data_IF_895559047358
#
_entry.id   IF_895559047358
#
_cell.length_a   1.000
_cell.length_b   1.000
_cell.length_c   1.000
_cell.angle_alpha   90.00
_cell.angle_beta   90.00
_cell.angle_gamma   90.00
#
_symmetry.space_group_name_H-M   'P 1'
#
loop_
_entity.id
_entity.type
_entity.pdbx_description
1 polymer ?
#
# COMPACT_ATOMS: atom_id res chain seq x y z
N UNK A 1 86.35 77.98 82.01
CA UNK A 1 87.06 76.37 81.98
C UNK A 1 87.24 75.28 82.42
N UNK A 2 87.44 75.44 83.68
CA UNK A 2 87.43 74.57 84.70
C UNK A 2 86.58 73.69 84.48
N UNK A 3 84.45 74.47 84.34
CA UNK A 3 83.46 73.66 84.64
C UNK A 3 83.18 72.87 83.80
N UNK A 4 83.51 72.87 82.34
CA UNK A 4 83.40 72.53 81.48
C UNK A 4 84.42 70.98 81.48
N UNK A 5 85.57 71.11 81.92
CA UNK A 5 86.33 70.03 82.05
C UNK A 5 85.94 68.90 83.06
N UNK A 6 85.43 69.51 84.37
CA UNK A 6 84.64 69.03 85.52
C UNK A 6 83.47 67.89 85.21
N UNK A 7 82.62 68.75 84.18
CA UNK A 7 81.30 67.94 83.65
C UNK A 7 81.80 66.87 82.61
N UNK A 8 82.92 67.51 81.63
CA UNK A 8 83.59 66.14 80.65
C UNK A 8 83.76 65.02 81.72
N UNK A 9 84.80 65.06 82.77
CA UNK A 9 85.42 63.73 83.44
C UNK A 9 84.48 63.20 84.05
N UNK A 10 83.14 63.93 84.76
CA UNK A 10 81.78 63.35 85.46
C UNK A 10 80.73 62.27 83.81
N UNK A 11 80.99 62.72 82.90
CA UNK A 11 80.56 62.75 82.13
C UNK A 11 80.96 61.43 81.63
N UNK A 12 82.36 60.99 81.31
CA UNK A 12 83.18 60.09 80.80
C UNK A 12 82.66 59.37 81.98
N UNK A 13 82.93 59.19 83.03
CA UNK A 13 83.00 58.30 84.41
C UNK A 13 81.19 57.92 84.09
N UNK A 14 80.47 58.68 83.55
CA UNK A 14 78.38 58.15 84.33
C UNK A 14 78.71 57.46 82.25
N UNK A 15 79.49 57.23 81.20
CA UNK A 15 79.02 56.92 79.93
C UNK A 15 79.92 55.57 79.99
N UNK A 16 81.53 55.61 80.91
CA UNK A 16 81.70 54.14 81.38
C UNK A 16 80.96 52.90 81.96
N UNK A 17 80.12 53.85 83.04
CA UNK A 17 79.64 52.91 84.11
C UNK A 17 77.87 52.45 83.11
N UNK A 18 77.34 53.50 81.76
CA UNK A 18 76.40 52.86 81.95
C UNK A 18 76.95 51.38 80.67
N UNK A 19 78.36 52.04 79.84
CA UNK A 19 78.90 50.79 79.09
C UNK A 19 78.98 49.36 80.00
N UNK A 20 79.53 49.36 81.41
CA UNK A 20 79.40 48.41 82.14
C UNK A 20 78.05 47.96 82.67
N UNK A 21 77.47 48.34 83.30
CA UNK A 21 76.33 47.97 83.30
C UNK A 21 75.26 47.62 82.56
N UNK A 22 75.37 47.86 81.12
CA UNK A 22 74.52 47.88 79.98
C UNK A 22 74.89 46.44 78.98
N UNK A 23 76.56 46.24 79.04
CA UNK A 23 77.39 45.03 78.71
C UNK A 23 77.60 44.10 79.64
N UNK A 24 76.98 43.28 80.39
CA UNK A 24 77.07 42.09 81.60
C UNK A 24 77.17 41.00 80.71
N UNK A 25 78.67 40.32 80.14
CA UNK A 25 78.74 39.38 79.69
C UNK A 25 79.69 39.06 78.62
N UNK A 26 80.06 40.08 78.01
CA UNK A 26 81.43 40.06 77.27
C UNK A 26 82.18 41.42 77.06
N UNK A 27 83.59 40.87 77.52
CA UNK A 27 84.58 41.92 77.57
C UNK A 27 85.23 42.23 76.48
N UNK A 28 84.94 43.95 76.17
CA UNK A 28 85.69 44.38 74.36
C UNK A 28 84.51 44.99 73.57
N UNK A 29 83.01 44.88 73.92
CA UNK A 29 81.85 45.77 73.16
C UNK A 29 81.69 47.01 73.99
N UNK A 30 81.57 47.70 73.06
CA UNK A 30 80.74 49.16 73.54
C UNK A 30 78.97 48.79 73.20
N UNK A 31 78.55 49.39 73.82
CA UNK A 31 77.16 49.88 73.61
C UNK A 31 76.49 49.94 71.64
N UNK A 32 77.59 50.83 70.77
CA UNK A 32 77.54 51.34 69.63
C UNK A 32 77.38 49.77 69.21
N UNK A 33 78.25 48.84 69.64
CA UNK A 33 79.08 47.49 68.63
C UNK A 33 77.88 46.47 68.90
N UNK A 34 77.12 46.70 69.89
CA UNK A 34 75.78 45.99 70.01
C UNK A 34 74.34 46.69 69.07
N UNK A 35 74.35 48.12 69.35
CA UNK A 35 73.43 48.83 68.36
C UNK A 35 73.33 48.07 66.82
N UNK A 36 75.16 47.99 66.51
CA UNK A 36 75.67 47.56 64.90
C UNK A 36 74.94 46.46 64.96
N UNK A 37 75.33 44.91 65.76
CA UNK A 37 75.18 43.80 65.66
C UNK A 37 73.61 43.55 65.82
N UNK A 38 72.95 44.53 66.54
CA UNK A 38 71.36 44.48 66.71
C UNK A 38 70.62 44.47 65.21
N UNK A 39 71.55 45.74 64.31
CA UNK A 39 71.17 46.24 62.69
C UNK A 39 71.03 45.00 62.14
N UNK A 40 72.50 44.82 61.87
CA UNK A 40 72.91 43.27 60.86
C UNK A 40 72.08 42.45 61.38
N UNK A 41 71.23 41.85 62.40
CA UNK A 41 70.30 40.92 62.71
C UNK A 41 68.86 41.07 62.33
N UNK A 42 68.96 42.37 62.55
CA UNK A 42 67.42 43.38 61.63
C UNK A 42 67.60 42.88 60.31
N UNK A 43 68.33 43.53 59.88
CA UNK A 43 68.64 43.32 58.19
C UNK A 43 68.71 41.89 58.05
N UNK A 44 69.50 40.86 58.53
CA UNK A 44 69.56 39.69 58.14
C UNK A 44 67.72 38.68 58.36
N UNK A 45 67.28 39.32 59.70
CA UNK A 45 65.77 39.04 59.68
C UNK A 45 64.54 39.53 58.48
N UNK A 46 65.24 40.51 58.12
CA UNK A 46 64.19 41.50 56.79
C UNK A 46 64.74 40.70 55.41
N UNK A 47 66.16 40.70 55.01
CA UNK A 47 65.85 39.70 54.14
C UNK A 47 65.53 38.32 54.34
N UNK A 48 66.03 37.47 55.25
CA UNK A 48 65.02 36.19 55.17
C UNK A 48 64.10 36.65 55.09
N UNK A 49 62.77 37.06 55.73
CA UNK A 49 61.73 37.70 55.46
C UNK A 49 61.11 38.11 54.03
N UNK A 50 61.86 38.57 53.39
CA UNK A 50 61.44 39.46 51.85
C UNK A 50 62.03 37.82 50.67
N UNK A 51 63.02 36.97 51.31
CA UNK A 51 63.30 35.90 50.51
C UNK A 51 62.33 34.71 50.79
N UNK A 52 61.86 34.47 51.89
CA UNK A 52 60.50 33.89 52.26
C UNK A 52 59.42 33.97 51.44
N UNK A 53 59.07 35.48 51.86
CA UNK A 53 57.63 36.16 51.23
C UNK A 53 58.23 36.09 49.76
N UNK A 54 59.57 35.89 48.33
CA UNK A 54 59.25 36.06 47.56
C UNK A 54 59.31 34.81 46.98
N UNK A 55 59.90 33.76 47.66
CA UNK A 55 59.58 32.43 47.35
C UNK A 55 58.21 31.81 47.93
N UNK A 56 57.36 32.41 48.54
CA UNK A 56 56.00 31.47 48.56
C UNK A 56 55.22 32.31 47.71
N UNK A 57 55.23 33.94 47.37
CA UNK A 57 54.66 34.49 46.40
C UNK A 57 54.70 33.86 44.90
N UNK A 58 56.23 33.16 44.88
CA UNK A 58 56.55 33.16 43.71
C UNK A 58 55.69 31.25 43.34
N UNK A 59 55.86 30.46 44.32
CA UNK A 59 55.36 29.70 44.44
C UNK A 59 53.46 29.78 43.95
N UNK A 60 53.02 30.36 44.91
CA UNK A 60 51.55 30.85 44.03
C UNK A 60 51.12 31.25 42.85
N UNK A 61 51.94 31.99 42.78
CA UNK A 61 51.78 32.35 41.21
C UNK A 61 52.18 31.19 40.40
N UNK A 62 53.33 30.47 40.64
CA UNK A 62 53.33 29.12 39.73
C UNK A 62 51.69 28.12 39.65
N UNK A 63 51.42 27.78 41.29
CA UNK A 63 50.84 27.08 40.83
C UNK A 63 48.90 27.50 40.63
N UNK A 64 49.05 29.12 40.67
CA UNK A 64 48.00 29.72 39.91
C UNK A 64 47.89 29.51 38.39
N UNK A 65 49.27 29.84 38.53
CA UNK A 65 48.99 29.68 36.91
C UNK A 65 49.02 28.22 35.79
N UNK A 66 49.60 27.41 36.96
CA UNK A 66 49.32 25.72 36.59
C UNK A 66 47.69 25.57 36.81
N UNK A 67 47.22 26.22 37.31
CA UNK A 67 45.70 25.80 37.29
C UNK A 67 45.12 26.61 36.16
N UNK A 68 45.17 27.92 36.32
CA UNK A 68 44.89 28.42 35.03
C UNK A 68 44.58 27.30 33.60
N UNK A 69 45.91 27.31 33.41
CA UNK A 69 46.48 26.39 31.96
C UNK A 69 45.63 25.24 31.96
N UNK A 70 45.70 24.39 33.52
CA UNK A 70 44.50 23.35 33.16
C UNK A 70 43.10 24.02 33.14
N UNK A 71 42.82 24.36 33.37
CA UNK A 71 41.32 25.16 33.35
C UNK A 71 40.84 25.34 31.53
N UNK A 72 42.21 26.13 31.11
CA UNK A 72 42.15 26.32 29.75
C UNK A 72 41.63 25.42 28.49
N UNK A 73 42.96 23.91 29.11
CA UNK A 73 42.71 22.76 28.87
C UNK A 73 41.21 22.58 28.70
N UNK A 74 40.70 22.15 29.79
CA UNK A 74 39.05 21.21 30.80
C UNK A 74 38.73 22.38 29.31
N UNK A 75 38.66 23.77 29.10
CA UNK A 75 37.55 24.43 28.22
C UNK A 75 37.73 24.02 26.94
N UNK A 76 39.16 23.96 25.86
CA UNK A 76 39.26 23.54 25.15
C UNK A 76 38.43 22.26 24.36
N UNK A 77 39.00 20.77 25.73
CA UNK A 77 38.23 19.87 25.70
C UNK A 77 36.28 19.95 25.12
N UNK A 78 35.93 20.69 26.10
CA UNK A 78 34.40 21.04 26.53
C UNK A 78 34.08 22.03 24.58
N UNK A 79 34.67 23.04 24.25
CA UNK A 79 34.58 23.34 23.14
C UNK A 79 34.50 21.99 21.64
N UNK A 80 35.68 21.23 21.83
CA UNK A 80 35.31 20.20 21.16
C UNK A 80 34.33 18.99 21.44
N UNK A 81 33.90 18.71 22.05
CA UNK A 81 32.71 18.20 22.37
C UNK A 81 31.47 18.27 21.93
N UNK A 82 31.28 19.65 22.28
CA UNK A 82 30.26 20.99 21.28
C UNK A 82 30.15 21.06 20.25
N UNK A 83 31.39 21.04 19.37
CA UNK A 83 31.39 20.62 18.35
C UNK A 83 30.76 19.41 17.67
N UNK A 84 31.43 18.42 18.17
CA UNK A 84 31.15 16.78 18.10
C UNK A 84 29.88 16.81 17.85
N UNK A 85 29.26 17.25 18.99
CA UNK A 85 27.22 17.60 19.75
C UNK A 85 26.83 18.42 18.15
N UNK A 86 27.04 19.49 18.15
CA UNK A 86 26.58 19.72 16.50
C UNK A 86 26.65 19.07 15.24
N UNK A 87 27.65 18.61 15.43
CA UNK A 87 27.86 17.89 13.91
C UNK A 87 26.97 16.88 14.18
N UNK A 88 26.57 15.88 15.02
CA UNK A 88 25.64 14.50 14.96
C UNK A 88 24.44 15.36 15.27
N UNK A 89 24.19 15.97 15.72
CA UNK A 89 22.56 16.61 15.46
C UNK A 89 22.27 17.69 13.56
N UNK A 90 23.23 17.97 13.17
CA UNK A 90 23.22 18.14 11.85
C UNK A 90 23.28 16.61 11.05
N UNK A 91 23.46 15.90 11.48
CA UNK A 91 23.13 14.09 10.96
C UNK A 91 22.02 13.35 10.54
N UNK A 92 21.51 13.93 12.37
CA UNK A 92 20.40 13.86 12.95
C UNK A 92 19.21 14.78 11.75
N UNK A 93 19.37 15.69 11.58
CA UNK A 93 18.34 16.15 10.98
C UNK A 93 18.68 16.04 9.40
N UNK A 94 19.97 16.07 9.05
CA UNK A 94 19.85 14.97 8.12
C UNK A 94 18.71 14.01 7.72
N UNK A 95 19.37 12.90 8.47
CA UNK A 95 18.22 11.70 8.54
C UNK A 95 16.77 11.98 8.34
N UNK A 96 16.38 13.22 9.86
CA UNK A 96 15.10 13.43 9.78
C UNK A 96 14.40 13.62 7.92
N UNK A 97 15.60 14.97 7.47
CA UNK A 97 14.88 14.86 5.77
C UNK A 97 14.77 13.74 5.11
N UNK A 98 15.37 13.16 5.06
CA UNK A 98 15.88 11.64 4.12
C UNK A 98 14.25 10.84 4.47
N UNK A 99 14.12 11.02 5.91
CA UNK A 99 12.87 9.77 5.84
C UNK A 99 11.67 10.30 5.75
N UNK A 100 11.15 12.17 5.71
CA UNK A 100 10.39 12.66 5.67
C UNK A 100 10.39 12.43 4.45
N UNK A 101 11.15 12.57 2.89
CA UNK A 101 10.87 12.17 1.74
C UNK A 101 10.74 10.86 1.29
N UNK A 102 11.26 9.81 2.07
CA UNK A 102 10.88 8.43 2.08
C UNK A 102 9.13 8.75 1.95
N UNK A 103 8.60 9.02 3.11
CA UNK A 103 7.56 8.80 3.50
C UNK A 103 6.23 9.73 2.30
N UNK A 104 6.92 11.00 2.01
CA UNK A 104 5.97 11.41 0.83
C UNK A 104 6.28 10.34 -0.58
N UNK A 105 6.79 9.61 -0.82
CA UNK A 105 7.37 8.41 -1.92
C UNK A 105 5.86 7.84 -1.31
N UNK A 106 6.03 7.09 -0.16
CA UNK A 106 5.13 5.63 0.43
C UNK A 106 3.96 6.72 0.21
N UNK A 107 3.40 8.03 0.41
CA UNK A 107 2.01 8.35 0.36
C UNK A 107 1.81 8.79 -1.37
N UNK A 108 2.17 8.90 -1.60
CA UNK A 108 2.57 9.26 -3.88
C UNK A 108 1.82 7.27 -4.13
N UNK A 109 2.74 6.52 -3.60
CA UNK A 109 2.17 4.88 -4.10
C UNK A 109 1.11 4.35 -3.16
N UNK A 110 0.55 5.26 -2.42
CA UNK A 110 -0.83 4.62 -1.78
C UNK A 110 -1.81 5.01 -2.96
N UNK A 111 -1.85 6.92 -2.83
CA UNK A 111 -2.56 7.34 -4.44
C UNK A 111 -2.53 6.57 -5.21
N UNK A 112 -1.26 6.19 -5.85
CA UNK A 112 -1.35 5.37 -6.70
C UNK A 112 -2.32 3.64 -7.02
N UNK A 113 -1.82 2.97 -5.73
CA UNK A 113 -2.61 1.72 -5.57
C UNK A 113 -3.96 2.24 -5.53
N UNK A 114 -4.40 3.19 -5.06
CA UNK A 114 -5.73 3.78 -4.97
C UNK A 114 -6.67 3.83 -5.94
N UNK A 115 -5.61 4.75 -7.30
CA UNK A 115 -6.23 4.84 -8.47
C UNK A 115 -6.69 3.47 -9.08
N UNK A 116 -5.90 2.57 -9.31
CA UNK A 116 -5.62 1.61 -9.54
C UNK A 116 -6.94 0.72 -9.44
N UNK A 117 -6.74 0.35 -7.87
CA UNK A 117 -8.37 -0.02 -7.53
C UNK A 117 -9.46 0.59 -7.96
N UNK A 118 -9.39 1.78 -8.14
CA UNK A 118 -11.06 2.55 -8.65
C UNK A 118 -11.39 2.00 -9.89
N UNK A 119 -10.08 2.26 -10.90
CA UNK A 119 -9.74 1.50 -11.92
C UNK A 119 -10.65 -0.24 -12.01
N UNK A 120 -9.81 -1.05 -11.42
CA UNK A 120 -10.46 -2.22 -10.86
C UNK A 120 -12.07 -2.36 -10.90
N UNK A 121 -12.42 -1.94 -9.74
CA UNK A 121 -14.06 -1.36 -9.72
C UNK A 121 -14.52 -1.00 -10.74
N UNK A 122 -14.25 -0.11 -11.46
CA UNK A 122 -14.82 0.13 -12.61
C UNK A 122 -14.93 -0.73 -13.67
N UNK A 123 -14.30 -1.64 -13.57
CA UNK A 123 -14.17 -2.63 -15.27
C UNK A 123 -15.14 -4.40 -14.74
N UNK A 124 -14.72 -4.24 -12.99
CA UNK A 124 -16.07 -5.15 -12.45
C UNK A 124 -17.55 -4.84 -12.92
N UNK A 125 -17.59 -3.53 -12.69
CA UNK A 125 -19.05 -2.73 -12.76
C UNK A 125 -19.33 -3.30 -14.54
N UNK A 126 -18.24 -2.63 -15.52
CA UNK A 126 -18.82 -3.14 -17.02
C UNK A 126 -18.50 -4.39 -17.43
N UNK A 127 -18.07 -5.61 -16.73
CA UNK A 127 -18.19 -7.17 -16.78
C UNK A 127 -19.58 -7.23 -16.18
N UNK A 128 -20.19 -6.95 -15.37
CA UNK A 128 -21.25 -7.50 -14.45
C UNK A 128 -22.42 -6.84 -15.40
N UNK A 129 -22.07 -5.65 -15.74
CA UNK A 129 -23.23 -5.15 -16.91
C UNK A 129 -23.30 -5.89 -18.59
N UNK A 130 -21.80 -6.44 -18.86
CA UNK A 130 -21.48 -7.09 -20.18
C UNK A 130 -22.81 -8.65 -19.75
N UNK A 131 -22.49 -9.42 -18.60
CA UNK A 131 -23.10 -10.33 -18.29
C UNK A 131 -24.09 -10.32 -18.09
N UNK A 132 -25.04 -9.13 -17.28
CA UNK A 132 -26.63 -9.20 -17.62
C UNK A 132 -27.05 -9.22 -18.71
N UNK A 133 -26.69 -8.00 -20.09
CA UNK A 133 -26.51 -8.03 -21.20
C UNK A 133 -26.92 -9.32 -22.42
N UNK A 134 -25.80 -10.35 -21.76
CA UNK A 134 -25.72 -11.86 -21.86
C UNK A 134 -26.94 -12.69 -21.10
N UNK A 135 -27.19 -12.46 -19.86
CA UNK A 135 -28.61 -13.53 -19.65
C UNK A 135 -29.46 -12.62 -20.68
N UNK A 136 -30.02 -11.60 -20.51
CA UNK A 136 -31.61 -10.93 -21.27
C UNK A 136 -31.11 -11.59 -22.58
N UNK A 137 -30.23 -11.90 -23.64
CA UNK A 137 -30.10 -12.00 -24.90
C UNK A 137 -30.38 -13.95 -24.91
N UNK A 138 -29.58 -14.89 -23.69
CA UNK A 138 -30.25 -15.86 -23.62
C UNK A 138 -31.52 -16.13 -23.29
N UNK A 139 -32.08 -15.30 -22.36
CA UNK A 139 -33.43 -15.41 -22.02
C UNK A 139 -34.60 -15.36 -23.15
N UNK A 140 -34.14 -14.18 -24.53
CA UNK A 140 -34.85 -14.16 -25.52
C UNK A 140 -34.64 -14.95 -26.67
N UNK A 141 -33.43 -15.97 -26.80
CA UNK A 141 -33.11 -17.25 -27.09
C UNK A 141 -34.28 -18.00 -26.72
N UNK A 142 -34.21 -18.39 -25.95
CA UNK A 142 -35.13 -19.60 -24.94
C UNK A 142 -36.66 -19.04 -25.05
N UNK A 143 -37.15 -17.96 -24.95
CA UNK A 143 -38.59 -17.82 -25.57
C UNK A 143 -38.44 -18.17 -27.33
N UNK A 144 -37.73 -17.61 -27.83
CA UNK A 144 -37.52 -17.98 -30.12
C UNK A 144 -37.78 -19.86 -29.96
N UNK A 145 -37.09 -20.28 -28.75
CA UNK A 145 -37.32 -21.69 -29.39
C UNK A 145 -38.50 -22.49 -28.39
N UNK A 146 -39.07 -21.87 -27.67
CA UNK A 146 -40.16 -22.61 -27.21
C UNK A 146 -41.20 -21.97 -28.35
N UNK A 147 -40.94 -20.98 -29.21
CA UNK A 147 -42.11 -20.20 -30.13
C UNK A 147 -42.18 -21.74 -31.49
N UNK A 148 -41.07 -21.45 -31.33
CA UNK A 148 -40.47 -22.37 -32.53
C UNK A 148 -41.29 -23.64 -32.44
N UNK A 149 -40.87 -24.73 -31.25
CA UNK A 149 -41.56 -25.65 -30.53
C UNK A 149 -42.99 -26.07 -31.02
N UNK A 150 -43.95 -24.15 -30.41
CA UNK A 150 -45.24 -24.24 -30.79
C UNK A 150 -45.35 -24.19 -32.22
N UNK A 151 -45.26 -23.86 -32.97
CA UNK A 151 -45.12 -23.78 -34.18
C UNK A 151 -44.90 -25.22 -34.72
N UNK A 152 -44.19 -26.14 -34.27
CA UNK A 152 -43.50 -27.45 -35.10
C UNK A 152 -44.72 -28.31 -34.47
N UNK A 153 -45.38 -28.20 -33.17
CA UNK A 153 -46.53 -28.61 -32.87
C UNK A 153 -47.54 -28.50 -33.66
N UNK A 154 -47.54 -27.47 -33.96
CA UNK A 154 -49.15 -26.96 -34.96
C UNK A 154 -49.05 -28.02 -36.28
N UNK A 155 -47.57 -27.53 -36.94
CA UNK A 155 -47.56 -28.27 -37.85
C UNK A 155 -47.55 -29.65 -37.73
N UNK A 156 -47.51 -30.12 -36.71
CA UNK A 156 -47.88 -32.03 -36.69
C UNK A 156 -49.32 -32.07 -36.85
N UNK A 157 -50.10 -31.11 -36.06
CA UNK A 157 -51.51 -31.24 -35.88
C UNK A 157 -51.85 -31.19 -37.46
N UNK A 158 -51.41 -30.25 -38.19
CA UNK A 158 -51.94 -29.90 -39.48
C UNK A 158 -51.62 -30.99 -40.37
N UNK A 159 -50.60 -31.96 -40.30
CA UNK A 159 -50.59 -33.23 -40.73
C UNK A 159 -50.93 -34.20 -40.49
N UNK A 160 -51.57 -34.19 -39.45
CA UNK A 160 -52.32 -35.40 -38.94
C UNK A 160 -53.63 -35.24 -39.52
N UNK A 161 -54.35 -33.86 -39.72
CA UNK A 161 -55.42 -33.77 -40.61
C UNK A 161 -55.54 -33.81 -41.49
N UNK A 162 -54.28 -33.67 -42.57
CA UNK A 162 -54.63 -33.56 -43.68
C UNK A 162 -54.41 -35.15 -43.78
N UNK A 163 -53.34 -36.35 -43.07
CA UNK A 163 -53.42 -37.62 -43.47
C UNK A 163 -55.50 -38.18 -43.34
N UNK A 164 -55.51 -37.71 -41.71
CA UNK A 164 -57.52 -38.04 -41.43
C UNK A 164 -58.16 -37.88 -42.84
N UNK A 165 -58.08 -36.83 -43.89
CA UNK A 165 -58.44 -36.41 -45.00
C UNK A 165 -58.07 -37.13 -45.87
N UNK A 166 -57.22 -37.90 -46.46
CA UNK A 166 -56.19 -39.03 -47.15
C UNK A 166 -57.17 -40.16 -47.07
N UNK A 167 -56.98 -40.81 -45.64
CA UNK A 167 -57.80 -41.91 -45.26
C UNK A 167 -59.47 -42.16 -45.77
N UNK A 168 -60.14 -40.95 -45.56
CA UNK A 168 -61.25 -39.98 -45.60
C UNK A 168 -61.63 -40.29 -47.08
N UNK A 169 -60.89 -39.62 -48.29
CA UNK A 169 -60.78 -39.63 -49.69
C UNK A 169 -60.67 -41.29 -50.05
N UNK A 170 -59.72 -42.09 -49.87
CA UNK A 170 -59.20 -43.35 -49.92
C UNK A 170 -60.87 -44.06 -49.78
N UNK A 171 -61.16 -43.96 -48.52
CA UNK A 171 -63.04 -44.95 -48.35
C UNK A 171 -63.75 -43.70 -49.66
N UNK A 172 -63.74 -43.12 -49.52
CA UNK A 172 -64.49 -42.57 -50.94
C UNK A 172 -64.64 -42.75 -51.82
N UNK A 173 -63.54 -43.18 -52.62
CA UNK A 173 -62.89 -43.56 -53.75
C UNK A 173 -63.14 -45.28 -54.07
N UNK A 174 -62.92 -46.00 -52.59
CA UNK A 174 -63.25 -47.76 -52.21
C UNK A 174 -65.05 -47.69 -52.90
N UNK A 175 -65.74 -46.94 -52.20
CA UNK A 175 -67.07 -46.72 -52.32
C UNK A 175 -67.55 -46.55 -53.73
N UNK A 176 -67.16 -45.65 -54.27
CA UNK A 176 -67.02 -45.27 -56.01
C UNK A 176 -66.49 -46.38 -56.72
N UNK A 177 -65.58 -47.31 -56.43
CA UNK A 177 -65.16 -48.16 -57.12
C UNK A 177 -66.86 -49.57 -56.91
N UNK A 178 -67.11 -49.70 -55.96
CA UNK A 178 -68.41 -50.68 -55.60
C UNK A 178 -69.10 -50.75 -56.13
N UNK A 179 -69.62 -49.07 -56.43
CA UNK A 179 -70.75 -48.44 -57.35
C UNK A 179 -70.18 -48.85 -58.65
N UNK A 180 -69.67 -48.53 -59.02
CA UNK A 180 -68.52 -48.82 -60.88
C UNK A 180 -69.09 -50.75 -60.96
N UNK A 181 -68.33 -51.43 -59.71
CA UNK A 181 -68.84 -52.81 -60.09
C UNK A 181 -70.31 -53.45 -60.05
N UNK A 182 -70.86 -52.71 -59.25
CA UNK A 182 -72.79 -52.60 -59.27
C UNK A 182 -73.31 -52.66 -60.66
N UNK A 183 -72.63 -51.22 -61.60
CA UNK A 183 -73.32 -50.88 -62.79
C UNK A 183 -72.58 -51.78 -63.63
N UNK A 184 -71.77 -52.11 -63.83
CA UNK A 184 -71.12 -53.31 -64.76
C UNK A 184 -71.65 -54.38 -64.72
N UNK A 185 -71.88 -54.99 -63.32
CA UNK A 185 -73.13 -56.08 -63.31
C UNK A 185 -74.68 -55.71 -63.60
N UNK A 186 -75.30 -54.73 -63.23
CA UNK A 186 -76.04 -54.38 -63.97
C UNK A 186 -75.90 -54.29 -65.52
N UNK A 187 -75.57 -53.80 -65.94
CA UNK A 187 -75.04 -53.92 -67.74
C UNK A 187 -74.92 -55.12 -68.19
N UNK A 188 -74.01 -56.15 -67.84
CA UNK A 188 -73.95 -57.42 -67.93
C UNK A 188 -75.44 -58.20 -68.03
N UNK A 189 -76.29 -57.64 -67.26
CA UNK A 189 -77.65 -58.11 -66.92
C UNK A 189 -78.28 -57.49 -68.16
N UNK A 190 -78.03 -56.86 -68.33
CA UNK A 190 -78.90 -55.97 -69.56
C UNK A 190 -78.40 -56.38 -70.60
N UNK A 191 -77.32 -56.45 -70.80
CA UNK A 191 -76.42 -57.54 -72.29
C UNK A 191 -77.40 -58.83 -72.63
N UNK A 192 -77.31 -59.63 -71.44
CA UNK A 192 -78.14 -61.14 -71.43
C UNK A 192 -79.48 -61.03 -71.95
N UNK A 193 -80.12 -60.08 -71.42
CA UNK A 193 -81.68 -59.28 -71.57
C UNK A 193 -81.98 -58.88 -73.26
N UNK A 194 -81.02 -58.37 -73.22
CA UNK A 194 -81.11 -58.18 -74.91
C UNK A 194 -80.73 -59.04 -75.67
N UNK A 195 -79.79 -60.09 -75.35
CA UNK A 195 -79.40 -61.33 -76.48
C UNK A 195 -81.19 -62.12 -76.53
N UNK A 196 -81.11 -62.48 -74.82
CA UNK A 196 -82.47 -63.11 -74.84
C UNK A 196 -83.97 -63.13 -75.57
N UNK A 197 -83.78 -61.08 -76.10
CA UNK A 197 -84.59 -60.69 -77.01
C UNK A 197 -84.50 -60.91 -78.97
N UNK A 198 -82.96 -60.83 -78.65
CA UNK A 198 -83.18 -60.97 -80.31
C UNK A 198 -83.09 -62.21 -80.50
N UNK A 199 -83.32 -63.44 -79.50
CA UNK A 199 -82.93 -64.87 -79.78
C UNK A 199 -85.32 -64.84 -79.64
N UNK A 200 -85.37 -64.18 -78.97
CA UNK A 200 -86.87 -64.34 -79.30
C UNK A 200 -87.39 -63.06 -80.53
N UNK A 201 -87.11 -62.59 -81.16
CA UNK A 201 -87.38 -62.00 -82.28
C UNK A 201 -86.63 -63.22 -83.52
N UNK A 202 -86.20 -63.53 -83.60
CA UNK A 202 -85.24 -64.63 -84.13
C UNK A 202 -86.53 -65.62 -84.55
N UNK A 203 -87.12 -66.03 -83.58
CA UNK A 203 -88.36 -66.94 -83.59
C UNK A 203 -89.35 -66.55 -84.10
N UNK A 204 -89.68 -65.75 -83.74
CA UNK A 204 -91.25 -64.83 -83.95
C UNK A 204 -91.12 -64.68 -85.91
N UNK A 205 -90.09 -64.32 -86.28
CA UNK A 205 -89.53 -63.56 -87.78
C UNK A 205 -89.56 -65.36 -88.07
N UNK A 206 -89.14 -66.60 -87.64
CA UNK A 206 -88.94 -67.59 -88.39
C UNK A 206 -90.63 -68.19 -88.15
N UNK A 207 -91.29 -67.51 -87.15
CA UNK A 207 -92.80 -68.32 -87.23
C UNK A 207 -93.87 -67.52 -88.56
N UNK A 208 -93.03 -66.19 -88.30
CA UNK A 208 -93.55 -65.32 -89.49
C UNK A 208 -93.45 -65.98 -90.84
N UNK A 209 -92.53 -66.52 -91.18
CA UNK A 209 -91.88 -67.17 -92.58
C UNK A 209 -93.03 -68.59 -93.06
N UNK A 210 -93.18 -69.25 -91.95
CA UNK A 210 -94.01 -69.99 -91.96
C UNK A 210 -95.50 -69.99 -92.72
N UNK A 211 -95.55 -69.13 -91.40
CA UNK A 211 -97.13 -68.31 -92.24
C UNK A 211 -97.39 -68.18 -93.50
N UNK A 212 -96.61 -67.00 -93.78
CA UNK A 212 -96.36 -66.98 -94.84
C UNK A 212 -96.39 -67.75 -96.14
N UNK A 213 -95.64 -68.76 -95.60
CA UNK A 213 -95.19 -70.14 -96.55
C UNK A 213 -96.32 -70.89 -96.78
N UNK A 214 -97.06 -70.93 -95.54
CA UNK A 214 -98.30 -71.70 -95.86
C UNK A 214 -99.80 -70.81 -96.51
N UNK A 215 -99.41 -69.29 -95.99
CA UNK A 215 -100.55 -69.02 -97.52
C UNK A 215 -100.56 -68.53 -98.65
N UNK A 216 -99.11 -68.97 -99.17
CA UNK A 216 -98.73 -69.06 -100.51
C UNK A 216 -98.85 -70.30 -101.24
N UNK A 217 -99.27 -71.14 -100.50
CA UNK A 217 -99.93 -72.21 -100.90
C UNK A 217 -100.67 -72.68 -101.07
#
# INVERSE_FOLDING_TARGET
MLDLQKKYDDLEVRVTALEAATVSGVPQLTIADRIDTLHRRVDDVADNLLDKIDREVGALRSEMRAGFARIDQRFSKIDQQFVSIDQKFSKIDEQFVSIDQRFSKIDEQFVNIDQRFSKIDEQFVNIDQRFSKIDEQFAKIDQRFTQIDQRFAQIDQRFAQIDQKFVAIDARFAKMDERLDKMDERFDRLEKRLDSHDDRFDRLESILGRIESKLSN
#
